data_IF_876667345999
#
_entry.id   IF_876667345999
#
_cell.length_a   1.000
_cell.length_b   1.000
_cell.length_c   1.000
_cell.angle_alpha   90.00
_cell.angle_beta   90.00
_cell.angle_gamma   90.00
#
_symmetry.space_group_name_H-M   'P 1'
#
loop_
_entity.id
_entity.type
_entity.pdbx_description
1 polymer ?
#
# COMPACT_ATOMS: atom_id res chain seq x y z
N UNK A 1 -25.83 18.06 4.51
CA UNK A 1 -25.88 16.82 4.72
C UNK A 1 -26.36 16.52 5.77
N UNK A 2 -27.32 15.43 5.83
CA UNK A 2 -27.85 14.88 7.01
C UNK A 2 -27.30 14.64 8.46
N UNK A 3 -27.29 15.56 9.68
CA UNK A 3 -26.22 15.37 10.80
C UNK A 3 -26.53 14.46 11.18
N UNK A 4 -27.57 13.54 11.25
CA UNK A 4 -28.27 12.65 11.75
C UNK A 4 -27.87 11.38 11.80
N UNK A 5 -27.45 11.08 9.91
CA UNK A 5 -27.39 9.87 9.48
C UNK A 5 -26.33 8.92 9.77
N UNK A 6 -26.72 7.82 10.44
CA UNK A 6 -25.84 6.35 10.79
C UNK A 6 -25.95 5.57 9.46
N UNK A 7 -25.31 5.13 8.90
CA UNK A 7 -25.14 4.22 7.94
C UNK A 7 -24.18 2.96 8.93
N UNK A 8 -24.71 1.75 8.16
CA UNK A 8 -24.16 0.33 8.53
C UNK A 8 -23.01 0.13 7.75
N UNK A 9 -23.32 0.76 6.39
CA UNK A 9 -21.93 0.60 5.98
C UNK A 9 -21.49 1.51 4.80
N UNK A 10 -20.26 1.93 4.57
CA UNK A 10 -19.40 3.01 3.74
C UNK A 10 -18.53 2.66 2.88
N UNK A 11 -18.40 2.61 2.08
CA UNK A 11 -17.55 2.60 0.56
C UNK A 11 -17.40 3.52 -0.03
N UNK A 12 -15.99 3.86 0.33
CA UNK A 12 -15.61 5.49 -0.30
C UNK A 12 -13.76 5.21 -1.33
N UNK A 13 -13.88 5.92 -2.33
CA UNK A 13 -12.50 6.55 -2.75
C UNK A 13 -12.78 7.88 -3.00
N UNK A 14 -12.27 8.40 -1.48
CA UNK A 14 -11.99 10.14 -1.58
C UNK A 14 -11.09 10.32 -2.95
N UNK A 15 -10.70 11.79 -3.36
CA UNK A 15 -9.66 12.31 -4.12
C UNK A 15 -8.37 12.04 -3.06
N UNK A 16 -7.41 11.94 -3.24
CA UNK A 16 -5.89 11.48 -2.28
C UNK A 16 -5.32 12.92 -2.58
N UNK A 17 -5.02 12.92 -0.98
CA UNK A 17 -4.57 14.45 -0.57
C UNK A 17 -5.07 15.66 -1.06
N UNK A 18 -6.21 15.53 -1.45
CA UNK A 18 -6.73 16.56 -1.72
C UNK A 18 -6.52 17.57 -0.53
N UNK A 19 -6.50 19.14 -0.99
CA UNK A 19 -6.78 20.57 -0.39
C UNK A 19 -8.46 20.43 0.67
N UNK A 20 -8.49 21.09 1.71
CA UNK A 20 -9.27 21.42 2.75
C UNK A 20 -8.80 22.02 3.26
N UNK A 21 -10.06 22.94 4.41
CA UNK A 21 -10.07 24.13 4.90
C UNK A 21 -8.96 23.89 5.98
N UNK A 22 -9.42 23.23 6.87
CA UNK A 22 -8.54 22.77 7.77
C UNK A 22 -8.86 23.48 8.54
N UNK A 23 -7.71 24.15 9.47
CA UNK A 23 -7.86 25.35 10.42
C UNK A 23 -7.92 26.84 10.15
N UNK A 24 -8.08 26.97 8.64
CA UNK A 24 -8.16 28.26 8.05
C UNK A 24 -9.87 28.12 8.01
N UNK A 25 -10.86 27.34 8.55
CA UNK A 25 -12.05 27.72 9.48
C UNK A 25 -11.87 26.86 10.78
N UNK A 26 -12.40 27.99 11.79
CA UNK A 26 -12.35 27.63 12.77
C UNK A 26 -13.31 26.75 13.40
N UNK A 27 -14.47 26.71 12.58
CA UNK A 27 -15.32 26.07 13.33
C UNK A 27 -15.38 24.64 13.44
N UNK A 28 -14.59 24.19 12.70
CA UNK A 28 -13.68 23.05 12.21
C UNK A 28 -13.15 21.99 13.57
N UNK A 29 -12.61 23.27 14.44
CA UNK A 29 -12.00 22.65 15.55
C UNK A 29 -12.97 22.15 16.82
N UNK A 30 -13.94 22.84 16.84
CA UNK A 30 -15.35 22.21 17.96
C UNK A 30 -16.52 21.65 17.31
N UNK A 31 -16.28 20.89 16.17
CA UNK A 31 -17.02 20.43 15.05
C UNK A 31 -16.97 18.46 15.67
N UNK A 32 -18.37 18.23 15.99
CA UNK A 32 -18.23 16.79 16.71
C UNK A 32 -16.96 15.62 16.22
N UNK A 33 -17.35 15.57 14.25
CA UNK A 33 -16.31 14.74 13.63
C UNK A 33 -15.00 14.45 13.84
N UNK A 34 -14.29 16.00 14.35
CA UNK A 34 -13.01 16.21 14.07
C UNK A 34 -12.36 16.67 15.63
N UNK A 35 -13.12 16.91 16.72
CA UNK A 35 -12.73 17.91 17.64
C UNK A 35 -12.12 16.73 18.53
N UNK A 36 -12.60 15.69 18.56
CA UNK A 36 -12.28 14.57 19.25
C UNK A 36 -10.75 13.60 19.39
N UNK A 37 -10.21 14.11 18.38
CA UNK A 37 -9.19 13.71 17.73
C UNK A 37 -8.09 14.67 18.16
N UNK A 38 -8.45 15.67 18.64
CA UNK A 38 -6.91 16.78 19.23
C UNK A 38 -6.41 17.71 17.91
N UNK A 39 -6.49 16.93 16.79
CA UNK A 39 -5.85 17.80 15.60
C UNK A 39 -6.90 17.94 14.15
N UNK A 40 -6.70 18.72 13.90
CA UNK A 40 -7.39 18.51 12.27
C UNK A 40 -6.19 17.94 11.41
N UNK A 41 -6.48 17.22 10.26
CA UNK A 41 -6.08 16.54 9.13
C UNK A 41 -4.97 18.29 8.28
N UNK A 42 -4.09 17.68 8.06
CA UNK A 42 -3.39 19.03 7.14
C UNK A 42 -3.95 19.70 5.97
N UNK A 43 -4.00 20.96 5.96
CA UNK A 43 -4.81 21.87 5.07
C UNK A 43 -4.27 20.98 3.47
N UNK A 44 -3.11 20.26 3.38
CA UNK A 44 -2.98 19.85 2.14
C UNK A 44 -3.09 18.29 1.89
N UNK A 45 -3.47 17.99 2.67
CA UNK A 45 -4.00 16.51 2.87
C UNK A 45 -5.55 16.19 3.38
N UNK A 46 -6.34 16.25 2.94
CA UNK A 46 -7.85 15.76 3.44
C UNK A 46 -8.13 14.08 3.92
N UNK A 47 -6.89 13.25 3.94
CA UNK A 47 -7.07 11.64 4.37
C UNK A 47 -8.04 11.11 5.55
N UNK A 48 -7.47 11.96 6.11
CA UNK A 48 -7.96 11.68 7.28
C UNK A 48 -9.33 12.63 8.21
N UNK A 49 -9.40 13.55 7.18
CA UNK A 49 -10.00 14.38 7.22
C UNK A 49 -11.57 13.66 6.71
N UNK A 50 -11.42 12.77 5.99
CA UNK A 50 -12.42 11.82 5.23
C UNK A 50 -12.77 10.89 5.81
N UNK A 51 -11.74 10.03 6.75
CA UNK A 51 -11.82 8.99 7.80
C UNK A 51 -12.49 9.39 8.72
N UNK A 52 -12.38 10.42 9.36
CA UNK A 52 -13.17 10.91 10.44
C UNK A 52 -14.33 11.80 10.49
N UNK A 53 -14.65 11.92 9.47
CA UNK A 53 -16.28 11.96 8.89
C UNK A 53 -17.24 10.76 8.64
N UNK A 54 -16.44 10.17 7.98
CA UNK A 54 -17.08 8.90 8.01
C UNK A 54 -17.18 8.01 9.05
N UNK A 55 -16.15 7.88 9.34
CA UNK A 55 -16.04 7.40 11.83
C UNK A 55 -17.60 7.97 12.03
N UNK A 56 -17.68 9.36 11.82
CA UNK A 56 -18.49 9.78 12.59
C UNK A 56 -20.03 8.97 12.38
N UNK A 57 -20.54 9.22 11.14
CA UNK A 57 -21.04 8.46 10.21
C UNK A 57 -21.66 7.27 10.56
N UNK A 58 -20.37 6.64 10.74
CA UNK A 58 -20.74 4.90 10.76
C UNK A 58 -21.99 4.70 11.81
N UNK A 59 -22.24 3.77 12.00
CA UNK A 59 -23.27 3.01 12.99
C UNK A 59 -22.70 1.98 13.86
N UNK A 60 -22.73 2.07 15.01
CA UNK A 60 -21.74 1.33 16.27
C UNK A 60 -21.73 0.09 15.65
N UNK A 61 -22.62 -0.97 14.83
CA UNK A 61 -22.41 -2.15 14.08
C UNK A 61 -22.04 -1.59 12.77
N UNK A 62 -21.83 -0.72 12.41
CA UNK A 62 -20.97 -0.37 11.41
C UNK A 62 -19.79 -0.96 10.30
N UNK A 63 -19.57 -1.11 9.26
CA UNK A 63 -18.11 -1.27 8.54
C UNK A 63 -17.90 -0.29 7.43
N UNK A 64 -16.89 0.23 7.34
CA UNK A 64 -16.14 0.58 6.07
C UNK A 64 -15.17 0.45 5.31
N UNK A 65 -14.80 0.47 4.57
CA UNK A 65 -13.95 0.50 3.77
C UNK A 65 -13.64 1.75 3.19
N UNK A 66 -12.33 2.10 3.18
CA UNK A 66 -11.90 3.40 1.94
C UNK A 66 -11.08 3.19 1.65
N UNK A 67 -10.25 3.82 0.34
CA UNK A 67 -9.39 3.63 -0.31
C UNK A 67 -8.61 4.92 -0.64
N UNK A 68 -7.14 4.62 -0.05
CA UNK A 68 -6.53 5.75 0.51
C UNK A 68 -5.14 6.15 -0.41
N UNK A 69 -4.06 7.01 -0.10
CA UNK A 69 -2.91 6.92 -0.89
C UNK A 69 -1.97 5.85 0.49
N UNK A 70 -1.45 5.57 0.63
CA UNK A 70 -0.29 5.18 0.94
C UNK A 70 0.89 5.95 2.27
N UNK A 71 0.30 7.42 1.80
CA UNK A 71 1.00 8.38 2.78
C UNK A 71 -0.28 8.54 3.95
N UNK A 72 -1.30 8.12 4.11
CA UNK A 72 -2.17 8.11 5.03
C UNK A 72 -1.69 6.84 6.10
N UNK A 73 -0.96 6.09 6.01
CA UNK A 73 -0.34 5.08 6.81
C UNK A 73 0.89 5.43 7.45
N UNK A 74 1.46 6.53 6.89
CA UNK A 74 2.94 6.48 7.91
C UNK A 74 3.02 8.10 8.12
N UNK A 75 2.24 8.96 7.39
CA UNK A 75 2.75 10.45 7.57
C UNK A 75 2.13 10.89 9.16
N UNK A 76 3.36 11.34 9.34
CA UNK A 76 3.61 11.79 10.97
C UNK A 76 2.57 13.34 11.29
N UNK A 77 2.73 13.80 12.41
CA UNK A 77 2.60 15.34 12.82
C UNK A 77 0.49 14.70 13.54
N UNK A 78 0.04 15.67 12.42
CA UNK A 78 -1.44 15.35 13.02
C UNK A 78 -2.36 14.39 12.50
N UNK A 79 -1.91 13.93 11.39
CA UNK A 79 -2.76 12.49 10.61
C UNK A 79 -2.14 11.32 11.28
N UNK A 80 -0.34 11.47 11.85
CA UNK A 80 -0.45 10.32 12.90
C UNK A 80 -1.11 10.36 14.73
N UNK A 81 -1.28 11.42 15.00
CA UNK A 81 -2.11 11.52 16.00
C UNK A 81 -3.33 11.41 15.97
N UNK A 82 -4.00 11.71 15.00
CA UNK A 82 -5.09 11.42 14.64
C UNK A 82 -5.40 9.61 14.40
N UNK A 83 -4.83 9.43 13.45
CA UNK A 83 -4.49 7.85 13.33
C UNK A 83 -4.34 7.01 14.90
N UNK A 84 -3.36 7.43 15.62
CA UNK A 84 -3.07 6.95 17.27
C UNK A 84 -4.16 6.65 18.24
N UNK A 85 -5.33 7.92 17.92
CA UNK A 85 -6.19 7.88 18.82
C UNK A 85 -7.26 6.50 18.07
N UNK A 86 -7.67 6.66 16.71
CA UNK A 86 -8.65 5.88 16.31
C UNK A 86 -8.04 4.57 16.06
N UNK A 87 -6.59 3.88 16.38
CA UNK A 87 -6.21 3.11 16.89
C UNK A 87 -6.39 2.12 18.37
N UNK A 88 -5.81 3.57 18.86
CA UNK A 88 -5.74 3.29 20.83
C UNK A 88 -6.65 3.57 21.48
N UNK A 89 -7.83 4.64 21.20
CA UNK A 89 -8.75 5.04 22.14
C UNK A 89 -9.69 4.36 21.57
N UNK A 90 -10.50 4.17 20.07
CA UNK A 90 -10.93 3.30 19.70
C UNK A 90 -11.31 2.52 19.03
N UNK A 91 -10.22 1.81 18.84
CA UNK A 91 -10.12 0.32 18.76
C UNK A 91 -10.62 0.29 17.43
N UNK A 92 -10.96 1.16 16.20
CA UNK A 92 -11.89 1.01 14.98
C UNK A 92 -10.98 0.50 13.70
N UNK A 93 -9.95 0.65 13.65
CA UNK A 93 -9.15 0.42 12.61
C UNK A 93 -9.36 -1.37 12.13
N UNK A 94 -9.58 -2.24 12.01
CA UNK A 94 -9.64 -3.50 11.64
C UNK A 94 -8.49 -4.28 10.32
N UNK A 95 -8.53 -4.05 9.58
CA UNK A 95 -7.61 -4.26 8.28
C UNK A 95 -6.44 -2.82 7.69
N UNK A 96 -5.68 -3.31 7.27
CA UNK A 96 -4.80 -2.31 6.15
C UNK A 96 -4.12 -3.45 4.85
N UNK A 97 -4.74 -3.17 3.57
CA UNK A 97 -4.87 -3.56 2.51
C UNK A 97 -4.18 -3.30 1.67
N UNK A 98 -2.81 -2.97 1.29
CA UNK A 98 -1.96 -2.85 0.18
C UNK A 98 -2.30 -2.99 -1.02
N UNK A 99 -2.81 -2.40 -2.20
CA UNK A 99 -2.92 -2.68 -3.65
C UNK A 99 -1.61 -2.62 -4.18
N UNK A 100 -1.76 -2.98 -5.45
CA UNK A 100 -1.03 -2.70 -6.87
C UNK A 100 -0.85 -1.33 -6.96
N UNK A 101 0.03 -1.11 -7.60
CA UNK A 101 0.69 0.14 -8.43
C UNK A 101 -0.19 -0.28 -9.24
N UNK A 102 -0.13 1.50 -9.76
CA UNK A 102 -0.67 1.78 -11.52
C UNK A 102 -2.27 0.60 -11.44
N UNK A 103 -3.36 0.71 -10.68
CA UNK A 103 -4.59 0.10 -10.62
C UNK A 103 -5.79 2.01 -11.25
N UNK A 104 -4.79 2.91 -10.68
CA UNK A 104 -6.00 4.33 -10.70
C UNK A 104 -5.59 4.81 -12.07
N UNK A 105 -6.98 5.84 -12.42
CA UNK A 105 -6.80 6.46 -13.63
C UNK A 105 -5.79 7.67 -13.11
N UNK A 106 -4.92 8.30 -13.71
CA UNK A 106 -4.65 9.46 -13.90
C UNK A 106 -3.60 9.31 -12.71
N UNK A 107 -2.84 8.17 -11.54
CA UNK A 107 -1.85 8.08 -11.30
C UNK A 107 -1.29 6.80 -10.91
N UNK A 108 -0.28 6.16 -11.27
CA UNK A 108 0.68 5.18 -10.64
C UNK A 108 0.83 4.92 -9.29
N UNK A 109 0.55 6.09 -8.66
CA UNK A 109 0.63 5.85 -6.81
C UNK A 109 -0.18 4.21 -6.60
N UNK A 110 0.50 3.55 -6.22
CA UNK A 110 -0.05 2.17 -5.04
C UNK A 110 -1.11 2.79 -4.15
N UNK A 111 -2.19 2.37 -4.09
CA UNK A 111 -3.08 2.62 -3.04
C UNK A 111 -3.46 1.87 -1.99
N UNK A 112 -3.74 1.95 -0.76
CA UNK A 112 -4.58 0.59 0.08
C UNK A 112 -6.10 1.01 0.78
N UNK A 113 -6.83 -0.37 1.02
CA UNK A 113 -7.62 -0.19 1.36
C UNK A 113 -7.48 -0.53 3.14
N UNK A 114 -7.93 0.89 3.54
CA UNK A 114 -8.32 0.60 5.41
C UNK A 114 -9.84 -0.38 5.76
N UNK A 115 -10.37 -0.81 6.27
CA UNK A 115 -11.51 -1.19 7.00
C UNK A 115 -11.11 -1.14 7.90
N UNK A 116 -12.59 -0.58 8.59
CA UNK A 116 -12.67 -0.19 9.95
C UNK A 116 -13.81 -0.69 10.51
N UNK A 117 -14.26 -0.79 11.81
CA UNK A 117 -15.72 -1.81 12.40
C UNK A 117 -15.79 -0.98 13.76
N UNK A 118 -17.01 -0.22 14.06
CA UNK A 118 -17.03 0.59 15.24
C UNK A 118 -17.05 -0.14 16.25
N UNK A 119 -17.74 -1.36 16.66
CA UNK A 119 -17.91 -2.24 17.52
C UNK A 119 -16.97 -3.93 17.30
N UNK A 120 -15.70 -3.81 17.48
CA UNK A 120 -15.07 -4.72 17.34
C UNK A 120 -14.82 -4.96 19.11
N UNK A 121 -15.66 -6.77 18.96
CA UNK A 121 -15.56 -7.33 20.24
C UNK A 121 -14.55 -8.25 20.60
N UNK A 122 -13.99 -8.81 19.60
CA UNK A 122 -13.19 -9.65 19.27
C UNK A 122 -11.85 -9.21 18.23
N UNK A 123 -10.65 -9.31 18.72
CA UNK A 123 -9.63 -9.28 17.70
C UNK A 123 -9.28 -7.71 18.00
N UNK A 124 -7.86 -7.53 19.22
CA UNK A 124 -7.45 -6.23 19.08
C UNK A 124 -6.31 -6.41 17.79
N UNK A 125 -6.26 -6.94 16.86
CA UNK A 125 -5.10 -7.23 16.21
C UNK A 125 -5.73 -6.63 15.13
N UNK A 126 -4.45 -5.93 14.00
CA UNK A 126 -4.85 -5.27 13.00
C UNK A 126 -4.06 -5.98 11.79
N UNK A 127 -4.88 -6.66 10.76
CA UNK A 127 -4.74 -8.00 9.40
C UNK A 127 -3.94 -6.59 8.76
N UNK A 128 -2.52 -6.95 8.45
CA UNK A 128 -1.64 -6.94 6.97
C UNK A 128 -1.95 -7.28 5.79
N UNK A 129 -2.45 -7.32 4.97
CA UNK A 129 -2.65 -7.83 3.94
C UNK A 129 -1.51 -7.14 2.27
N UNK A 130 -0.35 -7.21 2.47
CA UNK A 130 0.45 -6.99 0.81
C UNK A 130 -0.37 -7.49 -0.21
N UNK A 131 -1.11 -7.48 -1.26
CA UNK A 131 -1.39 -7.44 -2.15
C UNK A 131 -1.06 -6.68 -3.65
N UNK A 132 0.29 -5.93 -3.38
CA UNK A 132 1.13 -5.40 -4.49
C UNK A 132 1.00 -5.85 -5.62
N UNK A 133 1.24 -7.40 -5.25
CA UNK A 133 1.88 -8.13 -6.38
C UNK A 133 0.54 -9.12 -6.70
N UNK A 134 -1.02 -8.98 -6.58
CA UNK A 134 -1.90 -9.25 -7.11
C UNK A 134 -2.53 -8.82 -8.20
N UNK A 135 -1.66 -8.88 -9.07
CA UNK A 135 -1.99 -8.21 -10.58
C UNK A 135 -1.73 -8.91 -11.46
N UNK A 136 -2.66 -8.44 -13.19
CA UNK A 136 -2.22 -8.89 -14.35
C UNK A 136 -1.64 -7.92 -14.93
N UNK A 137 -0.66 -7.63 -15.61
CA UNK A 137 -0.05 -6.24 -15.85
C UNK A 137 -0.53 -6.14 -17.64
N UNK A 138 -1.21 -4.73 -17.83
CA UNK A 138 -2.06 -4.33 -18.71
C UNK A 138 -1.01 -3.40 -18.69
N UNK A 139 -1.38 -2.56 -20.33
CA UNK A 139 -0.69 -1.64 -21.16
C UNK A 139 -0.62 -0.41 -20.17
N UNK A 140 -2.07 0.07 -19.86
CA UNK A 140 -1.83 1.05 -19.07
C UNK A 140 -2.32 0.86 -17.89
N UNK A 141 -2.90 0.23 -17.56
CA UNK A 141 -3.31 0.15 -16.03
C UNK A 141 -2.94 -1.10 -15.68
N UNK A 142 -2.51 -1.82 -14.26
CA UNK A 142 -2.48 -3.03 -13.90
C UNK A 142 -4.26 -3.39 -13.18
N UNK A 143 -4.25 -4.47 -13.95
CA UNK A 143 -5.85 -5.27 -13.76
C UNK A 143 -5.50 -6.34 -12.54
N UNK A 144 -6.71 -5.80 -11.98
CA UNK A 144 -6.77 -7.17 -10.77
C UNK A 144 -8.08 -8.31 -11.06
N UNK A 145 -7.68 -9.20 -11.33
CA UNK A 145 -8.44 -10.27 -11.56
C UNK A 145 -9.07 -10.76 -10.16
N UNK A 146 -10.46 -11.68 -10.72
CA UNK A 146 -11.59 -12.08 -9.99
C UNK A 146 -10.86 -13.11 -8.98
N UNK A 147 -9.34 -13.66 -9.70
CA UNK A 147 -8.63 -14.53 -8.93
C UNK A 147 -8.07 -13.64 -7.61
N UNK A 148 -7.28 -12.62 -8.04
CA UNK A 148 -6.67 -11.87 -7.35
C UNK A 148 -7.36 -11.39 -6.16
N UNK A 149 -8.71 -10.83 -6.57
CA UNK A 149 -9.71 -10.45 -5.87
C UNK A 149 -10.17 -10.95 -4.75
N UNK A 150 -10.60 -12.56 -5.15
CA UNK A 150 -10.79 -13.86 -4.64
C UNK A 150 -9.91 -13.85 -3.27
N UNK A 151 -8.75 -14.60 -3.63
CA UNK A 151 -7.85 -14.46 -2.43
C UNK A 151 -7.56 -13.51 -1.38
N UNK A 152 -7.63 -12.36 -1.73
CA UNK A 152 -7.77 -10.98 -0.68
C UNK A 152 -8.58 -11.39 -0.13
N UNK A 153 -10.04 -11.13 -0.59
CA UNK A 153 -11.39 -11.67 -0.19
C UNK A 153 -11.47 -12.88 1.21
N UNK A 154 -11.15 -14.04 0.72
CA UNK A 154 -10.46 -15.10 1.32
C UNK A 154 -9.58 -14.77 2.88
N UNK A 155 -8.37 -14.28 2.78
CA UNK A 155 -7.47 -13.87 3.75
C UNK A 155 -7.82 -13.16 4.54
N UNK A 156 -9.00 -12.14 4.43
CA UNK A 156 -9.27 -11.08 4.77
C UNK A 156 -10.71 -11.63 5.85
N UNK A 157 -11.32 -12.35 5.18
CA UNK A 157 -12.49 -13.21 5.51
C UNK A 157 -12.18 -13.96 6.92
N UNK A 158 -10.66 -15.17 7.03
CA UNK A 158 -10.11 -15.76 7.73
C UNK A 158 -9.31 -15.82 8.32
N UNK A 159 -9.03 -14.06 8.82
CA UNK A 159 -7.22 -13.50 8.98
C UNK A 159 -6.97 -14.74 8.69
N UNK A 160 -6.13 -14.95 7.72
CA UNK A 160 -4.90 -15.74 7.19
C UNK A 160 -3.78 -15.11 7.58
N UNK A 161 -2.88 -15.37 8.08
CA UNK A 161 -1.47 -15.15 8.39
C UNK A 161 -0.57 -16.00 7.19
N UNK A 162 -0.43 -15.28 6.09
CA UNK A 162 0.69 -15.96 4.92
C UNK A 162 1.56 -15.05 4.71
N UNK A 163 3.07 -16.18 4.63
CA UNK A 163 3.99 -15.47 4.36
C UNK A 163 4.24 -14.38 3.19
N UNK A 164 4.97 -13.85 3.77
CA UNK A 164 5.36 -12.51 2.51
C UNK A 164 3.90 -11.95 1.81
N UNK A 165 2.86 -12.32 2.65
CA UNK A 165 2.03 -11.89 2.71
C UNK A 165 0.55 -11.27 3.01
N UNK A 166 0.83 -11.72 4.27
CA UNK A 166 -0.59 -11.20 5.53
C UNK A 166 0.22 -11.50 7.13
N UNK A 167 0.23 -10.51 7.71
CA UNK A 167 0.31 -10.73 8.96
C UNK A 167 -0.76 -9.82 10.45
N UNK A 168 -1.22 -10.50 11.41
CA UNK A 168 -2.28 -10.06 12.29
C UNK A 168 -0.78 -9.83 13.08
N UNK A 169 -1.20 -8.15 13.26
CA UNK A 169 0.21 -7.24 13.80
C UNK A 169 -1.06 -7.30 15.31
N UNK A 170 -0.48 -7.27 16.26
CA UNK A 170 -0.69 -7.41 17.94
C UNK A 170 -0.70 -5.39 18.09
N UNK A 171 -1.57 -5.04 19.52
CA UNK A 171 -1.30 -3.90 19.57
C UNK A 171 0.25 -3.17 19.92
N UNK A 172 1.05 -4.46 20.45
CA UNK A 172 2.46 -4.43 21.03
C UNK A 172 3.12 -3.67 19.96
N UNK A 173 3.07 -4.72 18.80
CA UNK A 173 3.74 -4.43 17.20
C UNK A 173 3.49 -2.87 17.27
N UNK A 174 2.06 -2.64 16.88
CA UNK A 174 1.28 -1.55 16.36
C UNK A 174 2.29 -0.12 16.97
N UNK A 175 2.25 -0.06 18.50
CA UNK A 175 2.53 0.73 19.32
C UNK A 175 4.54 0.73 19.03
N UNK A 176 4.93 -0.15 19.07
CA UNK A 176 6.83 -0.53 18.91
C UNK A 176 6.79 0.56 17.57
N UNK A 177 5.97 0.15 15.95
CA UNK A 177 6.16 0.73 15.22
C UNK A 177 5.71 2.44 15.29
N UNK A 178 5.67 2.64 16.47
CA UNK A 178 4.96 4.12 16.93
C UNK A 178 3.51 4.54 16.07
N UNK A 179 2.89 3.21 15.65
CA UNK A 179 1.22 3.87 15.12
C UNK A 179 1.73 3.76 13.67
N UNK A 180 2.84 3.59 13.16
CA UNK A 180 3.33 3.54 11.44
C UNK A 180 2.60 2.43 10.95
N UNK A 181 1.73 2.47 10.03
CA UNK A 181 1.33 0.98 9.39
C UNK A 181 1.71 1.06 7.20
N UNK A 182 3.03 1.51 7.63
CA UNK A 182 3.66 0.91 6.45
C UNK A 182 3.47 -0.17 5.99
N UNK A 183 3.14 -0.79 5.29
CA UNK A 183 2.56 -2.59 4.98
C UNK A 183 3.87 -3.54 5.23
N UNK A 184 5.09 -2.87 4.65
CA UNK A 184 6.43 -3.56 4.42
C UNK A 184 7.33 -3.73 6.48
N UNK A 185 6.73 -2.75 7.12
CA UNK A 185 6.77 -3.11 9.10
C UNK A 185 6.56 -4.27 9.47
N UNK A 186 5.44 -5.29 9.00
CA UNK A 186 4.48 -5.94 9.31
C UNK A 186 4.63 -6.89 8.05
N UNK A 187 4.46 -7.04 7.28
CA UNK A 187 4.83 -8.18 6.24
C UNK A 187 6.34 -7.98 5.47
N UNK A 188 6.69 -8.83 5.88
CA UNK A 188 8.77 -8.81 5.39
C UNK A 188 7.70 -9.56 3.90
N UNK A 189 8.19 -8.96 2.56
CA UNK A 189 8.21 -9.37 1.61
C UNK A 189 9.68 -8.99 0.73
N UNK A 190 10.79 -9.17 1.71
CA UNK A 190 11.92 -9.43 1.01
C UNK A 190 12.08 -10.85 0.72
N UNK A 191 12.89 -11.13 -0.36
CA UNK A 191 13.53 -11.95 -1.14
C UNK A 191 15.02 -12.10 -1.29
N UNK A 192 15.25 -13.26 -0.04
CA UNK A 192 17.01 -13.20 -0.17
C UNK A 192 17.13 -13.86 -1.77
N UNK A 193 18.22 -12.66 -2.11
CA UNK A 193 18.69 -13.26 -3.59
C UNK A 193 19.80 -14.42 -3.86
N UNK A 194 19.16 -15.12 -4.45
CA UNK A 194 20.15 -16.35 -4.28
C UNK A 194 21.91 -16.01 -4.57
N UNK A 195 22.62 -16.47 -3.47
CA UNK A 195 23.78 -16.29 -3.43
C UNK A 195 24.65 -16.45 -4.92
N UNK A 196 24.93 -15.71 -5.27
CA UNK A 196 25.80 -15.46 -6.99
C UNK A 196 26.78 -16.35 -6.46
N UNK A 197 27.04 -17.54 -7.15
CA UNK A 197 28.18 -18.37 -7.54
C UNK A 197 29.28 -17.49 -8.73
N UNK A 198 30.16 -16.98 -7.70
CA UNK A 198 31.56 -16.11 -8.65
C UNK A 198 32.26 -16.53 -9.53
N UNK A 199 32.44 -17.87 -9.24
CA UNK A 199 33.03 -18.71 -9.62
C UNK A 199 32.30 -19.10 -11.16
N UNK A 200 30.89 -19.62 -10.96
CA UNK A 200 30.30 -19.61 -12.35
C UNK A 200 30.17 -18.50 -13.02
N UNK A 201 30.38 -17.39 -12.94
CA UNK A 201 30.05 -16.30 -13.25
C UNK A 201 31.38 -15.68 -13.71
N UNK A 202 32.55 -16.41 -13.29
CA UNK A 202 33.95 -16.24 -13.56
C UNK A 202 33.92 -17.06 -14.49
N UNK A 203 33.25 -18.20 -15.11
CA UNK A 203 33.73 -19.33 -15.77
C UNK A 203 32.78 -18.56 -17.30
N UNK A 204 31.43 -17.96 -16.92
CA UNK A 204 30.64 -17.40 -17.77
C UNK A 204 31.02 -16.15 -18.90
N UNK A 205 31.87 -15.20 -17.88
CA UNK A 205 32.62 -14.24 -18.36
C UNK A 205 34.03 -14.74 -19.14
N UNK A 206 34.46 -15.68 -18.91
CA UNK A 206 36.17 -16.58 -19.99
C UNK A 206 35.31 -16.85 -20.84
N UNK A 207 34.32 -17.94 -20.58
CA UNK A 207 33.59 -18.24 -22.04
C UNK A 207 33.29 -17.29 -23.28
N UNK A 208 32.27 -16.29 -22.45
CA UNK A 208 32.15 -15.60 -23.46
C UNK A 208 32.88 -14.40 -24.30
N UNK A 209 33.55 -13.99 -23.45
CA UNK A 209 35.25 -13.49 -24.22
C UNK A 209 35.80 -14.06 -25.35
N UNK A 210 35.95 -15.70 -24.99
CA UNK A 210 36.63 -16.72 -25.98
C UNK A 210 35.43 -16.50 -27.08
N UNK A 211 34.14 -16.96 -26.70
CA UNK A 211 32.94 -16.85 -28.42
C UNK A 211 33.29 -15.12 -28.94
N UNK A 212 33.77 -13.74 -28.20
CA UNK A 212 33.55 -12.78 -28.60
C UNK A 212 34.98 -12.94 -29.83
N UNK A 213 36.03 -13.05 -29.30
CA UNK A 213 36.94 -13.38 -30.50
C UNK A 213 36.69 -13.94 -31.45
N UNK A 214 36.21 -15.26 -31.49
CA UNK A 214 35.91 -16.37 -32.31
C UNK A 214 35.02 -15.91 -33.24
N UNK A 215 33.96 -14.73 -33.13
CA UNK A 215 33.19 -14.17 -33.68
C UNK A 215 33.58 -12.86 -34.34
N UNK A 216 34.50 -12.29 -33.56
CA UNK A 216 35.44 -11.07 -34.48
C UNK A 216 36.45 -11.69 -35.53
N UNK A 217 37.20 -12.88 -34.76
CA UNK A 217 38.01 -13.27 -36.50
C UNK A 217 36.72 -14.12 -37.41
N UNK A 218 35.42 -14.26 -37.07
CA UNK A 218 35.10 -14.90 -38.56
C UNK A 218 34.57 -13.38 -39.09
N UNK A 219 33.85 -12.43 -38.28
CA UNK A 219 33.21 -10.72 -38.90
C UNK A 219 34.48 -10.37 -39.38
N UNK A 220 35.64 -10.58 -39.23
CA UNK A 220 37.20 -10.02 -39.99
C UNK A 220 36.86 -10.51 -41.49
N UNK A 221 36.79 -12.05 -41.25
CA UNK A 221 37.07 -12.78 -42.18
C UNK A 221 36.17 -11.96 -43.58
N UNK A 222 34.71 -12.17 -43.26
CA UNK A 222 33.89 -11.58 -44.13
C UNK A 222 33.90 -10.08 -44.66
N UNK A 223 34.44 -9.75 -43.28
CA UNK A 223 35.06 -8.30 -43.79
C UNK A 223 35.84 -7.92 -44.51
N UNK A 224 36.62 -8.98 -45.04
CA UNK A 224 38.23 -8.95 -46.06
C UNK A 224 37.14 -9.78 -47.34
N UNK A 225 36.62 -10.64 -47.46
CA UNK A 225 35.92 -11.12 -48.54
C UNK A 225 34.84 -10.48 -49.19
N UNK A 226 34.27 -9.35 -48.16
CA UNK A 226 33.17 -8.34 -48.91
C UNK A 226 33.93 -7.11 -49.50
N UNK A 227 35.34 -6.74 -49.09
CA UNK A 227 36.05 -5.79 -49.53
C UNK A 227 35.90 -4.59 -48.47
N UNK A 228 35.12 -4.53 -47.30
CA UNK A 228 34.48 -3.54 -46.49
C UNK A 228 35.31 -3.28 -44.81
N UNK A 229 35.78 -2.62 -44.47
CA UNK A 229 36.20 -2.18 -43.04
C UNK A 229 35.63 -2.49 -42.13
N UNK A 230 36.39 -2.93 -41.03
CA UNK A 230 36.20 -3.72 -39.76
C UNK A 230 35.40 -3.18 -39.05
N UNK A 231 34.65 -3.34 -37.94
CA UNK A 231 33.85 -2.50 -37.32
C UNK A 231 34.61 -2.36 -35.81
N UNK A 232 35.61 -2.86 -35.79
CA UNK A 232 36.36 -3.12 -34.36
C UNK A 232 37.71 -3.17 -34.57
#
# INVERSE_FOLDING_TARGET
MNPDLKSEVIVANPPFSAKWKSEADPTLSTDDRFSQYGRLAPKSAADYAFVTHMIYHLADNGSMAVVLPHGALFRSGAEGQIRKYIIEKQNYLDAVIGLPANLFYGTSIPATIMVFKKCRKTDEDILFIDASREFEKSKNQNNLTDENIKKILETYQNRKEIEKYSHKATMEEIKENEYNLNIPRYVDTFEEEAEIDINAVAKEIRELKTKQVELEKDLTKFCEELNIEKPF
#
